data_IF_765173325721
#
_entry.id   IF_765173325721
#
_cell.length_a   1.000
_cell.length_b   1.000
_cell.length_c   1.000
_cell.angle_alpha   90.00
_cell.angle_beta   90.00
_cell.angle_gamma   90.00
#
_symmetry.space_group_name_H-M   'P 1'
#
loop_
_entity.id
_entity.type
_entity.pdbx_description
1 polymer ?
#
# COMPACT_ATOMS: atom_id res chain seq x y z
N UNK A 1 -14.55 -32.57 12.61
CA UNK A 1 -14.26 -33.13 11.75
C UNK A 1 -15.70 -33.62 10.88
N UNK A 2 -16.17 -33.12 9.88
CA UNK A 2 -17.70 -33.99 9.46
C UNK A 2 -17.79 -34.66 9.02
N UNK A 3 -19.01 -35.77 9.55
CA UNK A 3 -19.04 -36.99 9.40
C UNK A 3 -20.19 -37.43 7.98
N UNK A 4 -19.08 -38.06 6.86
CA UNK A 4 -19.64 -38.64 5.90
C UNK A 4 -19.16 -37.88 4.89
N UNK A 5 -18.04 -36.94 5.08
CA UNK A 5 -17.19 -36.43 3.88
C UNK A 5 -16.34 -37.49 3.26
N UNK A 6 -16.17 -37.82 2.26
CA UNK A 6 -15.24 -38.49 1.66
C UNK A 6 -14.24 -37.30 0.89
N UNK A 7 -13.10 -37.05 1.02
CA UNK A 7 -11.95 -36.77 0.73
C UNK A 7 -11.32 -37.31 -0.27
N UNK A 8 -11.31 -36.75 -1.93
CA UNK A 8 -10.26 -37.14 -2.31
C UNK A 8 -9.01 -37.30 -2.35
N UNK A 9 -8.09 -38.25 -2.72
CA UNK A 9 -7.13 -39.05 -2.16
C UNK A 9 -5.97 -38.32 -3.15
N UNK A 10 -6.50 -38.25 -4.36
CA UNK A 10 -5.62 -37.76 -6.14
C UNK A 10 -6.50 -36.21 -6.49
N UNK A 11 -5.79 -35.49 -7.48
CA UNK A 11 -6.15 -34.58 -8.09
C UNK A 11 -5.14 -34.50 -9.67
N UNK A 12 -5.87 -35.06 -10.39
CA UNK A 12 -5.19 -34.72 -11.77
C UNK A 12 -5.41 -33.08 -12.65
N UNK A 13 -4.37 -32.30 -12.26
CA UNK A 13 -5.16 -31.02 -12.53
C UNK A 13 -3.53 -30.64 -13.80
N UNK A 14 -4.66 -29.87 -15.13
CA UNK A 14 -4.47 -29.69 -16.17
C UNK A 14 -4.10 -28.44 -16.36
N UNK A 15 -3.19 -27.82 -16.62
CA UNK A 15 -2.56 -26.46 -16.58
C UNK A 15 -2.50 -26.07 -18.14
N UNK A 16 -3.22 -25.07 -18.93
CA UNK A 16 -2.97 -24.28 -20.11
C UNK A 16 -2.71 -22.72 -19.85
N UNK A 17 -1.43 -22.59 -20.35
CA UNK A 17 -1.16 -21.11 -20.44
C UNK A 17 -1.05 -20.86 -21.96
N UNK A 18 -1.81 -19.49 -21.78
CA UNK A 18 -1.69 -18.18 -23.11
C UNK A 18 -1.24 -17.19 -22.93
N UNK A 19 -1.26 -16.53 -23.61
CA UNK A 19 -0.30 -15.11 -23.60
C UNK A 19 -1.12 -14.56 -22.32
N UNK A 20 -2.05 -13.98 -21.64
CA UNK A 20 -2.72 -13.57 -20.95
C UNK A 20 -3.68 -14.16 -20.05
N UNK A 21 -3.56 -15.85 -20.06
CA UNK A 21 -4.67 -16.35 -19.42
C UNK A 21 -3.33 -18.10 -18.72
N UNK A 22 -4.13 -18.29 -17.46
CA UNK A 22 -3.51 -19.60 -17.53
C UNK A 22 -4.77 -20.15 -16.38
N UNK A 23 -5.30 -21.15 -17.42
CA UNK A 23 -6.60 -21.87 -17.45
C UNK A 23 -6.17 -23.25 -16.34
N UNK A 24 -6.83 -23.70 -15.52
CA UNK A 24 -6.71 -24.84 -14.64
C UNK A 24 -7.77 -25.28 -14.88
N UNK A 25 -7.82 -26.77 -15.01
CA UNK A 25 -8.70 -27.97 -14.73
C UNK A 25 -7.98 -28.54 -13.83
N UNK A 26 -9.21 -29.55 -13.15
CA UNK A 26 -8.52 -30.59 -12.29
C UNK A 26 -10.15 -31.52 -12.18
N UNK A 27 -9.83 -32.84 -12.13
CA UNK A 27 -10.38 -34.15 -11.92
C UNK A 27 -10.59 -35.02 -10.68
N UNK A 28 -10.90 -34.92 -9.59
CA UNK A 28 -10.41 -35.12 -8.28
C UNK A 28 -10.75 -37.31 -8.93
N UNK A 29 -9.61 -38.00 -7.56
CA UNK A 29 -10.40 -39.40 -7.99
C UNK A 29 -11.95 -40.06 -7.04
N UNK A 30 -12.45 -39.04 -6.65
CA UNK A 30 -14.15 -38.78 -6.65
C UNK A 30 -14.71 -38.37 -7.39
N UNK A 31 -14.18 -38.40 -8.69
CA UNK A 31 -14.54 -37.83 -10.23
C UNK A 31 -15.46 -36.35 -9.85
N UNK A 32 -15.22 -35.48 -8.48
CA UNK A 32 -15.11 -33.81 -9.14
C UNK A 32 -14.50 -33.38 -9.80
N UNK A 33 -14.70 -31.91 -10.42
CA UNK A 33 -14.07 -31.65 -12.06
C UNK A 33 -14.27 -30.12 -11.02
N UNK A 34 -13.26 -29.85 -12.07
CA UNK A 34 -13.32 -27.93 -11.59
C UNK A 34 -12.81 -27.31 -12.44
N UNK A 35 -13.09 -25.96 -12.77
CA UNK A 35 -11.80 -24.97 -13.85
C UNK A 35 -11.79 -23.82 -12.66
N UNK A 36 -10.67 -22.93 -13.42
CA UNK A 36 -10.34 -21.93 -13.25
C UNK A 36 -9.38 -20.91 -13.86
N UNK A 37 -9.48 -19.59 -14.01
CA UNK A 37 -8.57 -18.63 -15.03
C UNK A 37 -7.89 -17.45 -13.98
N UNK A 38 -6.60 -17.74 -14.06
CA UNK A 38 -5.47 -16.44 -13.35
C UNK A 38 -5.35 -16.04 -14.69
N UNK A 39 -5.44 -14.86 -14.86
CA UNK A 39 -5.17 -13.65 -14.87
C UNK A 39 -3.46 -13.60 -15.47
N UNK A 40 -3.02 -13.19 -16.32
CA UNK A 40 -1.31 -13.02 -16.22
C UNK A 40 -1.21 -11.32 -15.41
N UNK A 41 -0.25 -11.09 -14.59
CA UNK A 41 0.14 -10.06 -13.83
C UNK A 41 0.27 -9.08 -14.68
N UNK A 42 -0.17 -8.05 -14.42
CA UNK A 42 0.38 -6.45 -15.33
C UNK A 42 1.14 -5.67 -14.49
N UNK A 43 1.42 -6.26 -12.87
CA UNK A 43 1.93 -5.66 -12.27
C UNK A 43 3.51 -4.65 -12.32
N UNK A 44 4.16 -5.29 -13.59
CA UNK A 44 5.30 -4.39 -13.91
C UNK A 44 4.88 -3.53 -14.95
N UNK A 45 3.70 -3.29 -15.39
CA UNK A 45 3.35 -2.57 -16.94
C UNK A 45 3.58 -1.11 -16.04
N UNK A 46 2.78 -0.11 -16.92
CA UNK A 46 2.24 1.29 -16.38
C UNK A 46 0.88 1.63 -15.76
N UNK A 47 0.76 2.74 -14.82
CA UNK A 47 -0.52 2.36 -14.50
C UNK A 47 -1.81 2.52 -15.27
N UNK A 48 -2.67 1.42 -15.41
CA UNK A 48 -3.95 1.83 -16.68
C UNK A 48 -5.03 2.96 -16.11
N UNK A 49 -4.73 3.28 -14.22
CA UNK A 49 -5.89 4.54 -13.88
C UNK A 49 -5.90 5.70 -14.40
N UNK A 50 -6.38 5.97 -14.72
CA UNK A 50 -6.81 7.23 -15.19
C UNK A 50 -7.03 8.15 -14.31
N UNK A 51 -6.30 9.22 -14.41
CA UNK A 51 -6.39 10.47 -13.07
C UNK A 51 -7.81 11.54 -13.17
N UNK A 52 -8.37 11.83 -12.37
CA UNK A 52 -9.53 12.72 -11.85
C UNK A 52 -9.05 14.17 -13.37
N UNK A 53 -10.28 14.26 -14.47
CA UNK A 53 -9.57 15.43 -15.27
C UNK A 53 -10.36 16.83 -15.08
N UNK A 54 -11.21 16.64 -13.97
CA UNK A 54 -10.94 18.11 -13.37
C UNK A 54 -10.44 18.86 -12.45
N UNK A 55 -9.08 17.73 -11.81
CA UNK A 55 -8.03 17.89 -11.07
C UNK A 55 -6.92 17.81 -11.31
N UNK A 56 -6.51 18.59 -11.91
CA UNK A 56 -5.22 18.87 -12.60
C UNK A 56 -3.97 19.86 -12.10
N UNK A 57 -4.28 20.87 -10.91
CA UNK A 57 -3.41 21.90 -10.45
C UNK A 57 -3.42 21.21 -8.70
N UNK A 58 -2.25 21.96 -8.47
CA UNK A 58 -2.49 22.36 -6.84
C UNK A 58 -3.74 22.78 -6.57
N UNK A 59 -3.90 24.00 -6.99
CA UNK A 59 -4.79 24.87 -6.77
C UNK A 59 -6.43 24.10 -6.70
N UNK A 60 -6.68 22.94 -7.44
CA UNK A 60 -8.14 22.84 -7.80
C UNK A 60 -7.79 21.55 -6.71
N UNK A 61 -6.80 20.53 -6.84
CA UNK A 61 -6.20 19.47 -5.20
C UNK A 61 -7.04 20.11 -4.12
N UNK A 62 -6.37 21.29 -3.58
CA UNK A 62 -6.83 21.48 -2.15
C UNK A 62 -8.23 21.85 -2.44
N UNK A 63 -8.34 22.49 -2.82
CA UNK A 63 -9.73 22.69 -3.13
C UNK A 63 -11.09 21.67 -3.05
N UNK A 64 -10.47 20.99 -3.86
CA UNK A 64 -10.98 19.49 -3.55
C UNK A 64 -10.97 18.81 -2.04
N UNK A 65 -9.82 18.48 -1.92
CA UNK A 65 -9.23 18.03 -0.87
C UNK A 65 -10.36 18.48 0.78
N UNK A 66 -9.86 19.64 0.64
CA UNK A 66 -11.11 20.78 1.89
C UNK A 66 -12.33 20.18 1.87
N UNK A 67 -13.44 19.31 0.78
CA UNK A 67 -14.32 19.22 0.81
C UNK A 67 -14.91 17.83 1.23
N UNK A 68 -13.54 17.15 1.47
CA UNK A 68 -13.95 15.80 1.74
C UNK A 68 -14.07 15.40 3.20
N UNK A 69 -15.02 14.61 3.15
CA UNK A 69 -15.20 14.17 5.13
C UNK A 69 -14.16 13.44 5.55
N UNK A 70 -13.57 14.06 6.74
CA UNK A 70 -12.53 13.64 7.61
C UNK A 70 -12.85 11.97 7.92
N UNK A 71 -12.02 11.38 7.82
CA UNK A 71 -11.69 9.77 7.93
C UNK A 71 -12.29 8.51 7.26
N UNK A 72 -12.88 9.31 6.28
CA UNK A 72 -13.85 8.42 4.93
C UNK A 72 -12.52 7.73 3.96
N UNK A 73 -11.69 8.86 3.91
CA UNK A 73 -10.46 8.46 2.75
C UNK A 73 -9.22 8.50 3.42
N UNK A 74 -8.41 7.82 2.59
CA UNK A 74 -7.01 7.42 3.02
C UNK A 74 -6.18 8.01 1.62
N UNK A 75 -4.94 8.30 1.90
CA UNK A 75 -4.35 9.08 0.66
C UNK A 75 -2.81 8.44 0.69
N UNK A 76 -2.37 8.12 -0.54
CA UNK A 76 -0.74 7.91 -1.02
C UNK A 76 -0.16 8.65 -1.47
N UNK A 77 0.80 9.08 -1.27
CA UNK A 77 1.94 9.91 -2.06
C UNK A 77 2.60 9.20 -2.87
N UNK A 78 3.29 9.26 -4.49
CA UNK A 78 4.08 9.29 -5.18
C UNK A 78 4.89 9.55 -6.01
N UNK A 79 6.01 9.65 -5.93
CA UNK A 79 6.83 10.73 -6.85
C UNK A 79 6.40 10.26 -8.56
N UNK A 80 5.98 9.38 -8.85
CA UNK A 80 6.03 9.19 -10.25
C UNK A 80 4.21 8.61 -10.45
N UNK A 81 3.47 8.35 -11.40
CA UNK A 81 2.26 7.32 -12.16
C UNK A 81 2.85 6.09 -11.99
N UNK A 82 3.19 5.56 -10.88
CA UNK A 82 3.67 4.23 -11.14
C UNK A 82 2.81 2.86 -10.43
N UNK A 83 2.23 2.10 -10.68
CA UNK A 83 1.63 0.87 -10.53
C UNK A 83 1.34 0.98 -8.56
N UNK A 84 0.31 1.15 -8.28
CA UNK A 84 0.35 0.63 -6.60
C UNK A 84 0.88 -0.58 -6.53
N UNK A 85 1.67 -0.93 -6.01
CA UNK A 85 2.92 -2.19 -5.07
C UNK A 85 3.30 -1.94 -3.93
N UNK A 86 3.15 -3.03 -3.07
CA UNK A 86 4.05 -2.87 -1.58
C UNK A 86 5.16 -3.24 -2.33
N UNK A 87 6.00 -2.90 -0.99
CA UNK A 87 7.78 -2.58 -0.76
C UNK A 87 8.55 -4.39 -1.48
N UNK A 88 7.36 -5.31 -0.54
CA UNK A 88 8.20 -6.37 -0.79
C UNK A 88 7.80 -7.13 -2.24
N UNK A 89 6.90 -6.43 -2.72
CA UNK A 89 6.25 -7.19 -4.00
C UNK A 89 6.97 -6.68 -5.20
N UNK A 90 7.54 -5.66 -4.91
CA UNK A 90 8.74 -5.07 -6.02
C UNK A 90 9.62 -5.32 -6.14
N UNK A 91 10.74 -6.18 -4.79
CA UNK A 91 11.76 -7.60 -5.05
C UNK A 91 10.91 -8.29 -6.33
N UNK A 92 12.11 -9.32 -6.34
CA UNK A 92 12.32 -10.67 -6.95
C UNK A 92 11.68 -11.92 -5.75
N UNK A 93 11.17 -11.95 -4.46
CA UNK A 93 10.52 -12.49 -3.80
C UNK A 93 9.18 -12.60 -3.80
N UNK A 94 8.09 -13.59 -4.17
CA UNK A 94 6.67 -13.50 -3.83
C UNK A 94 5.97 -14.49 -3.36
N UNK A 95 7.33 -15.26 -2.08
CA UNK A 95 6.72 -16.23 -0.73
C UNK A 95 6.51 -15.63 0.38
N UNK A 96 4.99 -15.54 0.57
CA UNK A 96 5.14 -15.02 2.08
C UNK A 96 5.03 -15.69 3.54
N UNK A 97 5.25 -16.78 2.55
CA UNK A 97 5.45 -17.90 4.17
C UNK A 97 6.95 -17.91 4.71
N UNK A 98 7.48 -17.53 3.57
CA UNK A 98 9.13 -17.78 3.78
C UNK A 98 9.45 -16.70 4.30
N UNK A 99 9.05 -14.82 4.14
CA UNK A 99 8.98 -14.20 4.41
C UNK A 99 8.25 -13.83 6.12
N UNK A 100 7.50 -14.64 6.31
CA UNK A 100 7.05 -14.71 7.78
C UNK A 100 7.57 -15.89 8.58
N UNK A 101 7.92 -17.37 8.14
CA UNK A 101 8.71 -17.91 9.15
C UNK A 101 10.16 -17.45 9.20
N UNK A 102 10.34 -17.22 7.69
CA UNK A 102 11.97 -16.95 8.34
C UNK A 102 12.77 -15.29 7.87
N UNK A 103 12.32 -14.91 7.18
CA UNK A 103 12.50 -13.23 7.70
C UNK A 103 12.34 -12.68 8.56
N UNK A 104 10.87 -12.53 8.74
CA UNK A 104 10.29 -11.88 9.92
C UNK A 104 11.25 -12.21 11.32
N UNK A 105 10.80 -13.24 11.38
CA UNK A 105 11.71 -14.12 12.42
C UNK A 105 13.05 -13.62 12.98
N UNK A 106 14.15 -13.92 11.44
CA UNK A 106 15.41 -13.46 11.55
C UNK A 106 15.85 -11.99 11.83
N UNK A 107 15.01 -11.29 11.42
CA UNK A 107 14.44 -9.90 11.52
C UNK A 107 14.22 -9.67 13.35
N UNK A 108 13.14 -9.96 13.58
CA UNK A 108 12.52 -9.28 14.93
C UNK A 108 13.95 -10.13 16.23
N UNK A 109 14.48 -11.13 15.98
CA UNK A 109 15.53 -11.72 16.81
C UNK A 109 16.87 -10.57 16.88
N UNK A 110 17.07 -10.18 15.75
CA UNK A 110 18.48 -8.45 15.62
C UNK A 110 17.76 -7.64 15.98
N UNK A 111 16.39 -7.10 15.65
CA UNK A 111 15.78 -6.00 16.36
C UNK A 111 15.32 -5.59 17.64
N UNK A 112 15.21 -6.83 18.61
CA UNK A 112 15.13 -7.33 19.72
C UNK A 112 15.65 -6.14 20.97
N UNK A 113 17.19 -6.78 20.39
CA UNK A 113 18.35 -5.71 20.92
C UNK A 113 18.24 -4.34 21.03
N UNK A 114 17.60 -3.93 20.16
CA UNK A 114 17.62 -2.29 19.81
C UNK A 114 16.55 -1.56 20.13
N UNK A 115 15.24 -2.31 20.64
CA UNK A 115 13.46 -1.77 21.15
C UNK A 115 13.65 -1.85 22.18
N UNK A 116 12.86 -0.73 22.66
CA UNK A 116 12.45 -0.66 24.23
C UNK A 116 11.25 -1.58 24.50
N UNK A 117 10.47 -1.90 23.67
CA UNK A 117 9.31 -2.83 23.85
C UNK A 117 9.75 -4.64 23.31
N UNK A 118 9.38 -5.20 24.18
CA UNK A 118 9.65 -6.60 23.47
C UNK A 118 8.03 -7.03 22.68
N UNK A 119 8.34 -7.09 21.07
CA UNK A 119 6.92 -7.33 20.49
C UNK A 119 6.74 -9.16 20.89
N UNK A 120 5.59 -9.44 21.40
CA UNK A 120 4.98 -10.36 20.91
C UNK A 120 4.31 -10.53 19.86
N UNK A 121 5.19 -11.28 18.90
CA UNK A 121 4.31 -11.81 17.24
C UNK A 121 3.16 -12.64 17.40
N UNK A 122 3.19 -13.18 18.36
CA UNK A 122 1.86 -14.27 18.45
C UNK A 122 0.38 -13.46 18.60
N UNK A 123 0.85 -12.20 19.31
CA UNK A 123 -0.20 -11.35 19.58
C UNK A 123 -0.52 -10.59 17.80
N UNK A 124 -1.67 -10.27 17.68
CA UNK A 124 -2.19 -9.85 16.12
C UNK A 124 -2.01 -8.34 16.03
N UNK A 125 -2.21 -7.60 17.86
CA UNK A 125 -1.69 -6.26 17.48
C UNK A 125 -0.31 -5.81 17.68
N UNK A 126 0.44 -6.56 18.50
CA UNK A 126 1.77 -6.33 18.38
C UNK A 126 2.74 -6.92 17.08
N UNK A 127 2.42 -8.09 16.23
CA UNK A 127 2.48 -8.28 15.40
C UNK A 127 2.33 -7.34 14.52
N UNK A 128 1.14 -6.98 14.44
CA UNK A 128 1.07 -5.67 13.35
C UNK A 128 1.60 -4.08 13.91
N UNK A 129 1.94 -4.00 15.32
CA UNK A 129 2.42 -2.59 15.40
C UNK A 129 4.32 -2.94 15.14
N UNK A 130 4.54 -4.51 14.85
CA UNK A 130 6.30 -4.78 14.42
C UNK A 130 6.20 -4.56 13.03
N UNK A 131 5.16 -4.82 12.18
CA UNK A 131 5.49 -4.61 10.53
C UNK A 131 5.17 -3.32 10.72
N UNK A 132 4.49 -2.66 11.16
CA UNK A 132 4.23 -1.46 10.68
C UNK A 132 6.05 -0.35 11.24
N UNK A 133 6.25 -0.74 12.30
CA UNK A 133 7.48 -0.24 12.42
C UNK A 133 8.75 -0.34 11.26
N UNK A 134 8.94 -1.63 11.40
CA UNK A 134 9.99 -2.44 10.51
C UNK A 134 9.86 -1.75 8.72
N UNK A 135 8.26 -1.50 8.65
CA UNK A 135 7.54 -0.69 7.25
C UNK A 135 8.83 0.46 7.21
N UNK A 136 8.26 1.63 8.46
CA UNK A 136 8.73 2.92 8.10
C UNK A 136 10.21 2.73 8.31
N UNK A 137 10.59 2.25 8.74
CA UNK A 137 12.32 1.69 8.87
C UNK A 137 12.57 1.51 7.49
N UNK A 138 12.13 0.85 6.40
CA UNK A 138 12.55 0.99 5.20
C UNK A 138 12.51 -0.85 4.72
N UNK A 139 12.21 -1.72 6.02
CA UNK A 139 12.06 -3.06 5.35
C UNK A 139 11.20 -3.17 4.58
N UNK A 140 10.98 -3.94 3.16
CA UNK A 140 10.53 -4.55 2.37
C UNK A 140 9.42 -5.49 3.21
N UNK A 141 7.85 -4.87 3.21
CA UNK A 141 7.23 -5.49 3.74
C UNK A 141 6.09 -5.91 2.62
N UNK A 142 4.56 -6.54 2.99
CA UNK A 142 3.48 -6.71 2.39
C UNK A 142 2.55 -5.20 2.77
N UNK A 143 2.94 -4.71 3.23
CA UNK A 143 2.08 -3.48 3.08
C UNK A 143 2.73 -2.29 2.71
N UNK A 144 1.29 -1.37 2.31
CA UNK A 144 1.25 -0.13 1.76
C UNK A 144 0.75 1.22 2.65
N UNK A 145 1.70 2.00 2.57
CA UNK A 145 1.61 2.78 3.75
C UNK A 145 0.37 4.10 2.97
N UNK A 146 -0.41 4.73 4.09
CA UNK A 146 -1.09 5.52 3.38
C UNK A 146 -1.07 6.42 4.91
N UNK A 147 -1.69 7.66 4.48
CA UNK A 147 -2.20 8.70 5.21
C UNK A 147 -3.90 9.23 5.35
N UNK A 148 -4.34 9.45 6.59
CA UNK A 148 -5.48 10.28 6.60
C UNK A 148 -5.32 12.07 6.02
N UNK A 149 -4.20 12.11 6.07
CA UNK A 149 -4.13 13.81 5.26
C UNK A 149 -4.16 13.84 3.81
N UNK A 150 -4.64 14.43 2.98
CA UNK A 150 -4.50 14.64 1.28
C UNK A 150 -3.08 14.99 1.43
N UNK A 151 -2.80 16.20 2.52
CA UNK A 151 -1.30 17.47 2.32
C UNK A 151 -0.56 16.62 2.98
N UNK A 152 -0.46 15.90 3.48
CA UNK A 152 0.79 14.72 3.92
C UNK A 152 1.02 14.00 2.73
N UNK A 153 0.06 13.13 1.94
CA UNK A 153 0.10 12.48 0.80
C UNK A 153 0.80 13.19 -0.06
N UNK A 154 0.56 14.68 -0.69
CA UNK A 154 1.09 15.90 -1.30
C UNK A 154 2.47 15.79 -1.03
N UNK A 155 2.90 15.94 0.50
CA UNK A 155 4.37 15.98 0.75
C UNK A 155 5.10 15.08 -0.03
N UNK A 156 4.42 14.06 0.58
CA UNK A 156 5.27 12.78 -0.02
C UNK A 156 5.17 12.30 -0.90
N UNK A 157 4.34 13.04 -2.43
CA UNK A 157 4.41 12.69 -3.49
C UNK A 157 5.67 13.68 -4.23
N UNK A 158 5.68 15.25 -3.46
CA UNK A 158 6.69 15.95 -3.85
C UNK A 158 8.21 16.44 -3.29
N UNK A 159 8.23 15.49 -2.13
CA UNK A 159 9.51 16.01 -1.40
C UNK A 159 10.75 15.70 -2.15
N UNK A 160 10.64 14.37 -2.75
CA UNK A 160 12.01 13.94 -3.52
C UNK A 160 12.24 14.08 -5.00
N UNK A 161 11.15 15.31 -5.54
CA UNK A 161 11.38 15.72 -6.56
C UNK A 161 12.39 16.91 -6.78
N UNK A 162 13.17 17.01 -8.12
CA UNK A 162 14.13 17.89 -8.57
C UNK A 162 13.76 19.16 -8.48
N UNK A 163 14.28 20.22 -8.21
CA UNK A 163 13.52 21.75 -8.48
C UNK A 163 13.64 21.95 -9.71
N UNK A 164 14.29 21.44 -10.66
CA UNK A 164 14.71 21.67 -11.90
C UNK A 164 13.33 20.40 -12.99
N UNK A 165 12.61 20.03 -12.29
CA UNK A 165 11.86 19.08 -13.16
C UNK A 165 11.21 20.13 -14.50
N UNK A 166 11.63 18.56 -15.65
CA UNK A 166 11.27 19.04 -16.88
C UNK A 166 9.45 19.13 -16.84
N UNK A 167 9.29 19.92 -18.03
CA UNK A 167 7.79 19.95 -18.05
C UNK A 167 7.15 18.77 -18.76
N UNK A 168 6.23 18.22 -18.34
CA UNK A 168 5.68 16.95 -18.61
C UNK A 168 5.82 15.53 -17.42
N UNK A 169 6.54 16.02 -16.56
CA UNK A 169 6.67 14.99 -15.51
C UNK A 169 5.44 15.24 -14.64
N UNK A 170 5.02 14.14 -13.91
CA UNK A 170 4.18 14.35 -12.73
C UNK A 170 4.38 13.48 -11.47
N UNK A 171 3.67 13.94 -10.59
CA UNK A 171 3.45 13.14 -9.21
C UNK A 171 2.24 12.20 -9.41
N UNK A 172 2.11 11.53 -8.44
CA UNK A 172 0.81 11.01 -8.21
C UNK A 172 0.40 10.93 -6.36
N UNK A 173 -0.76 11.13 -6.32
CA UNK A 173 -2.17 11.29 -5.17
C UNK A 173 -2.54 10.17 -5.08
N UNK A 174 -3.08 8.90 -4.76
CA UNK A 174 -3.90 8.07 -4.37
C UNK A 174 -5.06 8.17 -3.68
N UNK A 175 -5.94 8.46 -3.96
CA UNK A 175 -7.56 8.67 -2.58
C UNK A 175 -8.37 7.47 -2.72
N UNK A 176 -7.63 6.61 -1.63
CA UNK A 176 -9.10 5.10 -1.18
C UNK A 176 -10.24 5.71 -0.21
N UNK A 177 -10.89 5.08 -0.62
CA UNK A 177 -12.37 5.30 0.00
C UNK A 177 -12.59 4.02 1.23
N UNK A 178 -12.12 4.25 2.06
CA UNK A 178 -11.25 3.26 3.62
C UNK A 178 -12.60 2.48 4.16
N UNK A 179 -14.01 3.54 3.92
CA UNK A 179 -14.74 3.56 4.78
C UNK A 179 -15.79 2.53 4.04
N UNK A 180 -15.59 2.54 2.73
CA UNK A 180 -16.89 1.67 1.61
C UNK A 180 -16.16 0.56 1.82
N UNK A 181 -14.58 0.63 1.81
CA UNK A 181 -14.00 -0.97 1.22
C UNK A 181 -14.37 -1.67 2.45
N UNK A 182 -14.41 -0.90 3.61
CA UNK A 182 -13.83 -1.42 5.19
C UNK A 182 -15.58 -2.18 5.44
N UNK A 183 -16.83 -1.41 4.64
CA UNK A 183 -18.07 -2.22 4.93
C UNK A 183 -18.38 -3.28 3.92
N UNK A 184 -17.86 -3.02 2.57
CA UNK A 184 -18.15 -3.92 1.22
C UNK A 184 -17.32 -5.41 1.78
N UNK A 185 -15.84 -5.37 2.31
CA UNK A 185 -15.07 -6.44 2.35
C UNK A 185 -14.21 -6.81 4.06
N UNK A 186 -14.17 -7.37 3.59
CA UNK A 186 -13.91 -8.32 4.72
C UNK A 186 -12.38 -8.13 5.08
N UNK A 187 -11.65 -7.47 6.45
CA UNK A 187 -10.51 -6.93 6.56
C UNK A 187 -9.64 -8.27 6.97
N UNK A 188 -8.66 -8.65 6.44
CA UNK A 188 -7.75 -9.55 6.71
C UNK A 188 -6.60 -9.79 7.22
N UNK A 189 -6.22 -9.62 8.40
CA UNK A 189 -4.79 -9.31 8.96
C UNK A 189 -3.76 -10.21 8.72
N UNK A 190 -3.74 -11.23 7.74
CA UNK A 190 -2.72 -12.20 7.25
C UNK A 190 -2.41 -12.18 6.04
N UNK A 191 -0.99 -11.76 5.57
CA UNK A 191 -0.91 -11.88 4.61
C UNK A 191 -0.82 -13.53 4.16
N UNK A 192 -0.70 -14.31 4.95
CA UNK A 192 -0.88 -15.90 4.01
C UNK A 192 -1.89 -16.76 4.61
N UNK A 193 -2.09 -17.70 3.81
CA UNK A 193 -3.28 -18.80 3.96
C UNK A 193 -4.43 -17.99 3.99
N UNK A 194 -4.88 -17.12 3.26
CA UNK A 194 -5.75 -16.19 3.10
C UNK A 194 -5.54 -15.89 1.42
N UNK A 195 -7.22 -15.94 0.85
CA UNK A 195 -7.70 -15.87 -0.82
C UNK A 195 -7.12 -13.98 -0.55
N UNK A 196 -6.91 -13.71 -1.99
CA UNK A 196 -6.46 -12.36 -2.29
C UNK A 196 -7.33 -11.54 -1.94
N UNK A 197 -6.85 -10.26 -1.50
CA UNK A 197 -7.41 -9.20 -0.66
C UNK A 197 -6.16 -8.11 -0.64
N UNK A 198 -7.30 -7.30 -0.12
CA UNK A 198 -6.60 -6.07 -0.03
C UNK A 198 -6.90 -5.50 1.79
N UNK A 199 -6.62 -5.15 2.56
CA UNK A 199 -7.02 -5.11 4.17
C UNK A 199 -6.35 -3.75 4.72
N UNK A 200 -7.47 -3.34 5.53
CA UNK A 200 -6.84 -2.06 5.92
C UNK A 200 -6.30 -2.59 7.45
N UNK A 201 -5.27 -1.75 7.41
CA UNK A 201 -4.15 -2.46 8.62
C UNK A 201 -3.92 -0.80 9.83
N UNK A 202 -4.92 -0.86 10.93
CA UNK A 202 -4.06 0.36 12.20
C UNK A 202 -3.55 -0.18 12.56
N UNK A 203 -2.67 0.06 12.59
CA UNK A 203 -1.45 -0.86 13.43
C UNK A 203 -1.32 0.25 15.06
N UNK A 204 -0.94 -0.36 16.34
CA UNK A 204 -0.19 0.44 17.31
C UNK A 204 0.75 0.99 16.74
N UNK A 205 0.71 2.42 17.35
CA UNK A 205 1.98 3.42 17.24
C UNK A 205 3.21 2.78 17.93
N UNK A 206 3.52 1.41 18.51
CA UNK A 206 4.30 1.20 19.56
C UNK A 206 5.55 1.48 18.92
N UNK A 207 6.51 2.58 19.99
CA UNK A 207 7.79 2.51 19.04
C UNK A 207 7.83 3.25 17.87
N UNK A 208 6.58 3.79 16.63
CA UNK A 208 6.71 4.04 15.94
C UNK A 208 6.61 5.81 16.24
N UNK A 209 7.56 6.66 16.10
CA UNK A 209 7.36 8.23 16.17
C UNK A 209 6.80 9.04 15.06
N UNK A 210 7.26 7.97 14.12
CA UNK A 210 6.59 8.68 12.86
C UNK A 210 5.08 8.57 12.50
N UNK A 211 4.34 7.19 13.01
CA UNK A 211 3.09 7.39 13.00
C UNK A 211 1.93 8.33 12.58
N UNK A 212 2.22 9.22 14.48
CA UNK A 212 1.24 10.26 14.61
C UNK A 212 1.47 11.31 13.59
N UNK A 213 2.51 12.28 13.04
CA UNK A 213 3.05 12.95 12.70
C UNK A 213 2.41 12.82 11.21
N UNK A 214 2.69 11.68 10.97
CA UNK A 214 2.11 11.39 9.13
C UNK A 214 0.84 10.64 8.83
N UNK A 215 0.35 11.15 10.56
CA UNK A 215 -1.06 10.68 10.33
C UNK A 215 -1.28 9.37 9.74
N UNK A 216 -0.40 8.07 9.86
CA UNK A 216 -0.17 7.18 9.00
C UNK A 216 -1.12 5.72 9.50
N UNK A 217 -1.54 4.80 8.39
CA UNK A 217 -1.88 4.00 8.59
C UNK A 217 -1.40 3.10 7.37
N UNK A 218 -1.97 1.70 7.57
CA UNK A 218 -1.06 0.66 6.77
C UNK A 218 -2.36 -0.19 5.58
N UNK A 219 -2.09 -1.22 4.61
CA UNK A 219 -2.82 -1.70 4.09
C UNK A 219 -2.02 -3.17 4.09
N UNK A 220 -2.47 -4.31 4.34
CA UNK A 220 -1.91 -5.27 3.92
C UNK A 220 -2.28 -6.13 2.64
N UNK A 221 -1.45 -6.87 2.29
CA UNK A 221 -2.26 -7.65 1.07
C UNK A 221 -1.02 -8.44 0.42
N UNK A 222 -1.60 -9.68 0.13
CA UNK A 222 -1.40 -10.84 -0.47
C UNK A 222 -1.36 -10.68 -2.02
N UNK A 223 -1.62 -9.48 -2.68
CA UNK A 223 -1.76 -9.48 -4.44
C UNK A 223 -0.26 -8.25 -4.54
N UNK A 224 0.38 -8.93 -5.99
CA UNK A 224 1.51 -8.05 -6.27
C UNK A 224 0.37 -6.98 -7.06
N UNK A 225 -0.32 -7.30 -8.18
CA UNK A 225 -0.78 -6.04 -8.70
C UNK A 225 -2.57 -5.83 -7.90
N UNK A 226 -2.16 -4.56 -7.06
CA UNK A 226 -3.10 -4.29 -6.48
C UNK A 226 -4.04 -3.44 -7.02
N UNK A 227 -3.54 -2.78 -8.11
CA UNK A 227 -4.63 -1.68 -9.05
C UNK A 227 -5.42 -2.69 -9.60
N UNK A 228 -5.01 -3.88 -10.34
CA UNK A 228 -6.13 -4.59 -11.10
C UNK A 228 -6.67 -5.17 -10.30
N UNK A 229 -6.73 -5.98 -9.15
CA UNK A 229 -7.42 -6.64 -8.53
C UNK A 229 -8.44 -5.84 -7.53
N UNK A 230 -8.02 -4.43 -7.39
CA UNK A 230 -8.97 -3.11 -6.56
C UNK A 230 -9.97 -2.79 -7.67
N UNK A 231 -9.59 -2.82 -9.40
CA UNK A 231 -10.14 -2.70 -10.52
C UNK A 231 -11.38 -3.88 -10.45
N UNK A 232 -10.75 -4.87 -10.41
CA UNK A 232 -11.74 -6.49 -10.46
C UNK A 232 -12.93 -5.91 -9.62
N UNK A 233 -12.49 -5.53 -8.33
CA UNK A 233 -13.52 -5.70 -7.27
C UNK A 233 -14.31 -4.24 -7.23
N UNK A 234 -14.18 -3.22 -8.07
CA UNK A 234 -14.92 -2.41 -8.42
C UNK A 234 -15.93 -2.89 -9.20
N UNK A 235 -15.56 -3.44 -10.41
CA UNK A 235 -16.53 -3.73 -11.69
C UNK A 235 -17.57 -4.61 -10.97
N UNK A 236 -17.28 -5.85 -10.08
CA UNK A 236 -17.96 -7.03 -9.13
C UNK A 236 -19.09 -5.65 -8.14
N UNK A 237 -18.43 -4.87 -7.73
CA UNK A 237 -19.44 -4.44 -6.72
C UNK A 237 -20.30 -3.18 -7.24
N UNK A 238 -19.82 -3.01 -8.96
CA UNK A 238 -20.57 -1.35 -9.41
C UNK A 238 -20.27 -0.22 -8.84
N UNK A 239 -19.19 -0.72 -7.76
CA UNK A 239 -18.61 0.61 -6.67
C UNK A 239 -17.47 1.28 -6.65
N UNK A 240 -16.70 2.24 -7.16
CA UNK A 240 -15.34 3.11 -7.04
C UNK A 240 -14.85 2.90 -5.81
N UNK A 241 -13.50 2.51 -5.45
CA UNK A 241 -13.01 2.74 -4.30
C UNK A 241 -11.57 3.69 -4.45
N UNK A 242 -10.89 3.41 -6.07
CA UNK A 242 -10.14 4.12 -5.74
C UNK A 242 -10.04 5.25 -6.34
N UNK A 243 -9.23 6.29 -6.68
CA UNK A 243 -8.96 7.53 -7.56
C UNK A 243 -7.31 7.93 -7.58
N UNK A 244 -7.49 8.74 -8.47
CA UNK A 244 -5.69 9.40 -8.61
C UNK A 244 -5.98 10.55 -9.35
N UNK A 245 -5.06 11.15 -8.73
CA UNK A 245 -4.73 12.69 -8.90
C UNK A 245 -3.08 12.79 -9.29
N UNK A 246 -2.89 13.16 -10.89
CA UNK A 246 -1.51 13.42 -11.23
C UNK A 246 -1.68 15.03 -11.20
N UNK A 247 -0.44 15.59 -10.56
CA UNK A 247 -0.42 17.03 -10.78
C UNK A 247 1.28 17.39 -11.20
N UNK A 248 1.40 18.51 -12.05
CA UNK A 248 3.27 18.61 -12.50
C UNK A 248 3.79 18.82 -11.52
N UNK A 249 4.98 18.30 -11.87
CA UNK A 249 6.74 18.26 -10.92
C UNK A 249 6.67 19.56 -10.92
N UNK A 250 6.41 20.56 -11.82
CA UNK A 250 6.71 22.03 -11.65
C UNK A 250 5.84 22.52 -10.64
N UNK A 251 4.76 22.07 -10.07
CA UNK A 251 4.76 22.65 -8.87
C UNK A 251 5.27 22.44 -7.62
N UNK A 252 6.22 21.65 -7.48
CA UNK A 252 6.69 20.99 -6.26
C UNK A 252 6.78 22.25 -5.28
N UNK A 253 7.73 23.53 -5.92
CA UNK A 253 8.12 25.18 -4.79
C UNK A 253 6.98 25.33 -3.98
N UNK A 254 6.13 25.54 -5.16
CA UNK A 254 4.66 26.23 -4.35
C UNK A 254 3.77 25.50 -3.34
N UNK A 255 3.84 23.84 -3.98
CA UNK A 255 3.01 23.08 -2.83
C UNK A 255 3.69 22.72 -1.66
N UNK A 256 5.33 22.53 -1.34
CA UNK A 256 6.59 22.44 -0.68
C UNK A 256 6.11 23.79 0.43
N UNK A 257 5.81 25.08 -0.42
CA UNK A 257 5.59 26.23 0.66
C UNK A 257 4.64 26.36 1.33
N UNK A 258 3.40 25.67 0.66
CA UNK A 258 2.22 26.13 1.22
C UNK A 258 2.16 25.05 2.41
N UNK A 259 2.69 23.39 2.06
CA UNK A 259 2.21 22.42 2.98
C UNK A 259 3.53 22.89 3.95
N UNK A 260 4.41 23.72 3.99
CA UNK A 260 5.31 24.28 4.96
C UNK A 260 4.79 25.21 6.25
N UNK A 261 3.57 26.09 5.52
CA UNK A 261 2.66 27.07 6.56
C UNK A 261 1.62 26.10 7.12
N UNK A 262 1.27 24.62 6.58
CA UNK A 262 0.23 24.11 7.50
C UNK A 262 1.07 23.06 8.47
N UNK A 263 2.12 23.46 8.51
CA UNK A 263 3.05 22.13 9.58
C UNK A 263 3.82 20.79 9.12
N UNK A 264 3.39 20.83 8.06
CA UNK A 264 3.88 19.86 7.12
C UNK A 264 5.30 19.95 6.46
N UNK A 265 6.58 19.60 7.60
CA UNK A 265 7.95 19.62 7.01
C UNK A 265 8.46 18.40 7.31
N UNK A 266 9.77 18.60 6.49
CA UNK A 266 10.34 16.63 7.12
C UNK A 266 10.49 17.09 8.75
N UNK A 267 10.78 18.09 9.18
CA UNK A 267 11.40 17.91 10.89
C UNK A 267 9.83 17.85 11.38
N UNK A 268 9.06 17.95 10.86
CA UNK A 268 8.01 17.23 11.75
C UNK A 268 7.13 16.07 11.59
N UNK A 269 7.76 15.68 9.97
CA UNK A 269 7.30 14.26 9.30
C UNK A 269 7.93 12.97 10.09
N UNK A 270 9.32 13.56 10.45
CA UNK A 270 10.73 12.75 10.77
C UNK A 270 11.25 13.00 11.86
N UNK A 271 10.69 12.86 12.74
CA UNK A 271 11.15 12.90 14.31
C UNK A 271 12.44 12.19 14.39
N UNK A 272 13.54 13.19 15.20
CA UNK A 272 14.73 12.96 15.04
C UNK A 272 16.01 13.92 14.33
N UNK A 273 17.38 13.38 14.60
CA UNK A 273 18.26 14.69 13.35
C UNK A 273 18.36 14.72 12.28
N UNK A 274 17.86 13.31 11.38
CA UNK A 274 17.96 12.97 10.25
C UNK A 274 16.67 14.29 9.31
N UNK A 275 15.44 14.18 10.60
CA UNK A 275 14.56 15.02 9.62
C UNK A 275 14.65 16.38 10.11
N UNK A 276 15.10 16.47 11.23
CA UNK A 276 15.71 17.98 11.13
C UNK A 276 16.74 18.55 10.40
N UNK A 277 17.87 17.71 9.89
CA UNK A 277 18.63 18.38 8.83
C UNK A 277 18.02 18.32 8.05
N UNK A 278 17.51 17.55 7.04
CA UNK A 278 16.76 17.31 6.01
C UNK A 278 15.80 18.73 5.84
N UNK A 279 15.23 19.10 7.01
CA UNK A 279 14.21 20.25 6.93
C UNK A 279 14.98 21.75 6.64
N UNK A 280 16.27 21.94 7.51
CA UNK A 280 17.16 22.70 7.35
C UNK A 280 17.51 22.82 5.92
N UNK A 281 17.82 21.13 5.22
CA UNK A 281 18.52 21.60 3.79
C UNK A 281 17.89 21.86 2.58
N UNK A 282 16.17 21.61 3.00
CA UNK A 282 15.24 22.29 2.20
C UNK A 282 14.67 23.88 2.53
N UNK A 283 15.26 24.39 3.39
CA UNK A 283 14.97 25.67 4.01
C UNK A 283 16.68 26.94 3.14
N UNK A 284 17.79 26.35 2.75
CA UNK A 284 18.51 26.71 3.20
C UNK A 284 19.55 26.44 1.44
N UNK A 285 18.97 25.26 1.21
CA UNK A 285 19.73 24.69 -0.23
C UNK A 285 18.86 24.84 -0.94
N UNK A 286 17.59 24.37 -1.01
CA UNK A 286 16.59 23.70 -2.48
C UNK A 286 15.82 25.09 -2.14
#
# INVERSE_FOLDING_TARGET
MFPGLAFAETADIRFRVTKRLLNVSWTTSLGAQGTSKLLRSEASKPSTIRPEKSVRKWDQFRQFAVKLEPGQFIFRGQASPYRLRTAFHRTRRKDLIRFIIDDITALHRTLTARLKHLFNLRDASENAAFWNLIQHHGYPTPLLDWTNSPFVAAYFAFRHQPATATDGEKVRIFMFDKRAWMSDFNQLQSATFARPHFSVLEALAIENERALPQQSLSTVTNVDDVETYLQTKEIENGKRYLRVFDLPRSNRDDVLKELRLMGITAGSMFPGLDGACEDQRLRFFD
#
